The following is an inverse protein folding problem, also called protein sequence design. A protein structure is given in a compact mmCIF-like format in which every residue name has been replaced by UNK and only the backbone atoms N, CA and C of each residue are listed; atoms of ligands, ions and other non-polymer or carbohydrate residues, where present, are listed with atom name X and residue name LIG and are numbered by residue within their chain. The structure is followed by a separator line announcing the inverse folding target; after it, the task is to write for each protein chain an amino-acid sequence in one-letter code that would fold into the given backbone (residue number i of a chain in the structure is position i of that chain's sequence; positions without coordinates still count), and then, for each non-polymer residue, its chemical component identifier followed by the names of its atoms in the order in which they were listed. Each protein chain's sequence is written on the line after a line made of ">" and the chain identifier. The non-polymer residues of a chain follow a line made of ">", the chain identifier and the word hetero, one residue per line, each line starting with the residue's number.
data_IF_888989775399
#
_entry.id   IF_888989775399
#
_cell.length_a   1.000
_cell.length_b   1.000
_cell.length_c   1.000
_cell.angle_alpha   90.00
_cell.angle_beta   90.00
_cell.angle_gamma   90.00
#
_symmetry.space_group_name_H-M   'P 1'
#
loop_
_entity.id
_entity.type
_entity.pdbx_description
1 polymer ?
#
# COMPACT_ATOMS: atom_id res chain seq x y z
N UNK A 1 -8.45 -2.47 19.54
CA UNK A 1 -8.40 -2.69 18.39
C UNK A 1 -8.99 -1.69 17.70
N UNK A 2 -8.12 -1.25 16.09
CA UNK A 2 -8.68 -0.33 15.15
C UNK A 2 -9.45 -1.37 13.93
N UNK A 3 -10.54 -0.67 13.63
CA UNK A 3 -11.33 -0.88 12.76
C UNK A 3 -11.73 -0.23 11.80
N UNK A 4 -12.19 -0.85 10.31
CA UNK A 4 -12.39 -0.07 9.32
C UNK A 4 -13.83 -0.28 9.17
N UNK A 5 -14.52 0.91 8.55
CA UNK A 5 -16.17 0.24 7.94
C UNK A 5 -16.26 -0.30 6.91
N UNK A 6 -14.64 -0.61 6.16
CA UNK A 6 -14.89 -0.90 4.84
C UNK A 6 -14.38 -1.86 4.76
N UNK A 7 -14.01 -3.03 5.74
CA UNK A 7 -13.70 -4.21 6.10
C UNK A 7 -14.90 -4.97 6.61
N UNK A 8 -14.64 -6.30 6.46
CA UNK A 8 -15.16 -7.66 7.15
C UNK A 8 -14.71 -8.20 7.85
N UNK A 9 -14.99 -8.37 9.23
CA UNK A 9 -14.01 -9.50 10.22
C UNK A 9 -14.89 -10.86 10.56
N UNK A 10 -14.46 -11.78 10.86
CA UNK A 10 -15.18 -13.42 10.87
C UNK A 10 -14.78 -12.95 12.95
N UNK A 11 -16.17 -13.50 13.02
CA UNK A 11 -16.51 -13.63 14.42
C UNK A 11 -15.26 -14.20 15.37
N UNK A 12 -14.55 -14.70 14.80
CA UNK A 12 -13.61 -14.97 16.25
C UNK A 12 -12.18 -14.39 15.49
N UNK A 13 -12.63 -12.73 15.43
CA UNK A 13 -11.19 -11.86 14.92
C UNK A 13 -10.80 -11.08 15.90
N UNK A 14 -11.64 -10.50 16.56
CA UNK A 14 -10.81 -10.15 18.47
C UNK A 14 -10.40 -10.79 18.94
N UNK A 15 -10.75 -11.79 19.20
CA UNK A 15 -10.66 -12.88 20.62
C UNK A 15 -9.38 -13.65 19.95
N UNK A 16 -9.37 -14.06 18.43
CA UNK A 16 -7.72 -14.13 18.29
C UNK A 16 -6.70 -13.12 18.44
N UNK A 17 -6.97 -12.02 17.79
CA UNK A 17 -5.88 -11.06 17.95
C UNK A 17 -5.99 -10.89 19.74
N UNK A 18 -6.53 -10.57 20.47
CA UNK A 18 -6.24 -10.26 21.49
C UNK A 18 -5.66 -11.70 22.68
N UNK A 19 -5.74 -13.14 22.46
CA UNK A 19 -5.42 -14.02 22.56
C UNK A 19 -3.58 -14.12 22.32
N UNK A 20 -3.56 -13.92 20.85
CA UNK A 20 -1.87 -13.74 20.27
C UNK A 20 -1.73 -12.52 20.74
N UNK A 21 -2.14 -11.54 21.18
CA UNK A 21 -1.53 -10.03 21.71
C UNK A 21 -0.76 -10.67 23.07
N UNK A 22 -1.50 -11.36 23.73
CA UNK A 22 -1.33 -11.75 25.30
C UNK A 22 -0.18 -12.86 25.26
N UNK A 23 -0.25 -14.02 24.16
CA UNK A 23 0.52 -15.25 24.53
C UNK A 23 2.22 -14.56 23.68
N UNK A 24 1.91 -13.72 22.59
CA UNK A 24 3.37 -13.41 22.02
C UNK A 24 3.94 -12.32 23.12
N UNK A 25 3.35 -11.37 24.03
CA UNK A 25 4.07 -10.83 24.83
C UNK A 25 4.23 -8.89 24.13
N UNK A 26 4.19 -8.82 22.63
CA UNK A 26 4.52 -7.87 21.57
C UNK A 26 3.41 -6.49 21.96
N UNK A 27 4.02 -5.27 21.46
CA UNK A 27 3.13 -4.21 21.30
C UNK A 27 2.26 -4.05 20.07
N UNK A 28 2.05 -4.54 19.14
CA UNK A 28 0.84 -4.60 18.38
C UNK A 28 0.52 -5.95 17.39
N UNK A 29 -0.40 -6.53 17.12
CA UNK A 29 -0.15 -7.95 16.58
C UNK A 29 -1.43 -7.72 15.87
N UNK A 30 -1.43 -7.86 14.25
CA UNK A 30 -2.79 -8.23 13.21
C UNK A 30 -2.37 -8.95 12.17
N UNK A 31 -3.27 -8.92 11.68
CA UNK A 31 -3.52 -10.32 10.86
C UNK A 31 -4.05 -9.94 9.58
N UNK A 32 -3.85 -11.29 8.47
CA UNK A 32 -3.99 -10.49 6.95
C UNK A 32 -5.00 -9.64 6.89
N UNK A 33 -4.87 -8.86 5.46
CA UNK A 33 -6.07 -8.35 5.00
C UNK A 33 -6.43 -8.29 4.05
N UNK A 34 -7.07 -9.71 3.38
CA UNK A 34 -7.39 -10.32 2.18
C UNK A 34 -8.21 -8.95 1.35
N UNK A 35 -8.32 -9.10 0.12
CA UNK A 35 -8.35 -7.93 -0.86
C UNK A 35 -9.57 -9.13 -1.28
N UNK A 36 -11.01 -8.45 -1.27
CA UNK A 36 -12.38 -8.90 -1.87
C UNK A 36 -13.29 -7.33 -2.80
N UNK A 37 -14.24 -8.33 -3.68
CA UNK A 37 -15.08 -7.06 -4.11
C UNK A 37 -16.03 -7.90 -3.25
N UNK A 38 -17.49 -6.52 -3.74
CA UNK A 38 -19.01 -7.23 -3.70
C UNK A 38 -19.43 -7.23 -4.33
N UNK A 39 -19.24 -7.15 -6.06
CA UNK A 39 -19.76 -7.54 -7.02
C UNK A 39 -18.85 -8.24 -8.06
N UNK A 40 -18.82 -9.46 -8.31
CA UNK A 40 -17.53 -10.68 -8.90
C UNK A 40 -17.97 -10.44 -10.27
N UNK A 41 -17.37 -9.74 -11.19
CA UNK A 41 -17.48 -9.65 -12.90
C UNK A 41 -15.98 -9.55 -13.50
N UNK A 42 -15.40 -9.59 -14.66
CA UNK A 42 -14.34 -9.87 -15.27
C UNK A 42 -13.35 -8.88 -14.39
N UNK A 43 -14.11 -7.26 -14.35
CA UNK A 43 -13.56 -6.13 -13.95
C UNK A 43 -13.17 -5.83 -12.73
N UNK A 44 -14.02 -5.90 -11.90
CA UNK A 44 -13.69 -6.35 -10.35
C UNK A 44 -12.80 -7.04 -9.91
N UNK A 45 -12.63 -8.21 -10.78
CA UNK A 45 -12.33 -9.73 -10.14
C UNK A 45 -10.66 -9.12 -10.61
N UNK A 46 -10.45 -8.49 -11.83
CA UNK A 46 -9.26 -7.69 -12.08
C UNK A 46 -8.46 -6.60 -11.21
N UNK A 47 -9.66 -6.09 -10.75
CA UNK A 47 -9.29 -5.01 -9.58
C UNK A 47 -8.26 -5.44 -8.02
N UNK A 48 -9.61 -6.51 -7.92
CA UNK A 48 -9.35 -7.09 -6.67
C UNK A 48 -7.51 -8.44 -6.91
N UNK A 49 -7.44 -8.70 -8.18
CA UNK A 49 -6.05 -9.27 -8.40
C UNK A 49 -4.67 -8.32 -7.99
N UNK A 50 -5.37 -6.94 -8.90
CA UNK A 50 -3.56 -6.32 -8.86
C UNK A 50 -3.74 -5.66 -7.54
N UNK A 51 -4.61 -5.51 -6.43
CA UNK A 51 -4.52 -4.99 -5.07
C UNK A 51 -3.93 -6.40 -4.21
N UNK A 52 -4.12 -7.40 -4.38
CA UNK A 52 -3.38 -8.64 -4.22
C UNK A 52 -2.15 -9.23 -4.81
N UNK A 53 -1.59 -8.55 -5.74
CA UNK A 53 -0.50 -9.15 -6.38
C UNK A 53 0.70 -8.40 -5.81
N UNK A 54 2.36 -9.09 -6.17
CA UNK A 54 3.06 -8.48 -5.57
C UNK A 54 3.63 -7.30 -6.43
N UNK A 55 3.16 -7.30 -7.80
CA UNK A 55 3.33 -6.40 -8.79
C UNK A 55 2.80 -5.00 -8.97
N UNK A 56 1.69 -5.51 -7.96
CA UNK A 56 0.64 -3.75 -7.74
C UNK A 56 0.75 -3.35 -6.11
N UNK A 57 1.40 -4.04 -5.16
CA UNK A 57 1.36 -3.68 -4.09
C UNK A 57 2.55 -3.94 -3.41
N UNK A 58 3.92 -4.37 -4.25
CA UNK A 58 4.99 -4.94 -3.43
C UNK A 58 5.07 -5.94 -2.45
N UNK A 59 5.81 -5.27 -1.99
CA UNK A 59 6.11 -6.22 -0.26
C UNK A 59 4.97 -6.09 0.81
N UNK A 60 4.27 -5.76 0.18
CA UNK A 60 2.91 -5.43 1.64
C UNK A 60 2.53 -6.84 1.81
N UNK A 61 3.05 -7.52 3.33
CA UNK A 61 3.49 -8.36 3.89
C UNK A 61 1.52 -9.58 4.44
N UNK A 62 0.87 -8.39 4.80
CA UNK A 62 -0.36 -8.04 4.96
C UNK A 62 -1.69 -8.75 4.15
N UNK A 63 -1.34 -8.12 3.17
CA UNK A 63 -2.30 -8.52 2.05
C UNK A 63 -1.79 -9.75 0.88
N UNK A 64 -0.79 -9.92 1.10
CA UNK A 64 -0.25 -11.43 0.70
C UNK A 64 -0.48 -12.33 1.43
N UNK A 65 -0.64 -12.14 2.84
CA UNK A 65 -0.92 -13.40 4.15
C UNK A 65 0.72 -13.57 4.39
N UNK A 66 0.55 -14.93 5.24
CA UNK A 66 1.75 -15.48 6.24
C UNK A 66 0.87 -16.88 6.15
N UNK A 67 2.16 -17.89 6.48
CA UNK A 67 1.88 -18.96 6.97
C UNK A 67 1.52 -19.12 8.38
N UNK A 68 2.51 -18.38 8.66
CA UNK A 68 3.33 -18.70 10.11
C UNK A 68 3.51 -17.32 10.82
N UNK A 69 3.29 -17.10 12.61
CA UNK A 69 3.42 -15.64 12.94
C UNK A 69 4.71 -15.12 12.21
N UNK A 70 4.73 -14.37 11.66
CA UNK A 70 6.06 -12.99 11.89
C UNK A 70 6.24 -11.91 11.78
N UNK A 71 7.13 -11.21 12.10
CA UNK A 71 7.07 -10.11 12.46
C UNK A 71 7.37 -9.01 11.47
N UNK A 72 7.12 -8.08 11.36
CA UNK A 72 6.76 -7.18 10.51
C UNK A 72 6.45 -5.71 10.95
N UNK A 73 6.83 -5.08 9.79
CA UNK A 73 6.99 -3.22 9.84
C UNK A 73 5.64 -2.39 10.37
N UNK A 74 4.67 -3.18 9.96
CA UNK A 74 3.17 -2.66 9.83
C UNK A 74 1.95 -3.69 9.37
N UNK A 75 1.26 -3.17 10.48
CA UNK A 75 -0.17 -4.29 10.11
C UNK A 75 -1.35 -3.59 9.91
N UNK A 76 -2.09 -3.83 9.40
CA UNK A 76 -3.63 -3.22 9.03
C UNK A 76 -4.70 -3.74 10.32
N UNK A 77 -5.22 -2.62 11.17
CA UNK A 77 -6.39 -2.62 12.13
C UNK A 77 -5.51 -3.55 13.24
N UNK A 78 -4.78 -3.00 13.53
CA UNK A 78 -3.86 -3.40 14.83
C UNK A 78 -4.43 -4.10 16.19
N UNK A 79 -4.17 -4.73 17.15
CA UNK A 79 -4.69 -4.93 18.46
C UNK A 79 -3.81 -4.15 19.09
N UNK A 80 -3.39 -3.28 19.78
CA UNK A 80 -2.40 -3.03 21.35
C UNK A 80 -3.19 -3.11 22.58
N UNK A 81 -2.13 -3.12 22.94
CA UNK A 81 -2.17 -2.79 24.63
C UNK A 81 -2.18 -1.27 24.94
N UNK A 82 -3.01 -0.73 25.71
CA UNK A 82 -3.48 0.36 26.46
C UNK A 82 -1.76 1.30 26.81
N UNK A 83 -0.91 0.41 26.90
CA UNK A 83 0.11 1.30 27.63
C UNK A 83 1.29 1.51 26.09
N UNK A 84 0.83 0.48 24.87
CA UNK A 84 1.68 0.97 23.97
C UNK A 84 1.23 2.77 23.48
N UNK A 85 0.33 3.07 23.40
CA UNK A 85 0.03 4.61 23.48
C UNK A 85 0.67 5.48 24.35
N UNK A 86 0.62 5.34 25.84
CA UNK A 86 1.61 5.69 26.56
C UNK A 86 3.22 5.71 26.77
N UNK A 87 3.73 4.50 26.04
CA UNK A 87 5.09 4.47 25.44
C UNK A 87 5.09 5.42 24.53
N UNK A 88 4.71 5.13 23.18
CA UNK A 88 4.97 5.30 21.84
C UNK A 88 4.17 7.08 21.63
N UNK A 89 2.98 7.13 22.23
CA UNK A 89 2.09 8.57 21.71
C UNK A 89 0.96 7.98 20.78
N UNK A 90 -0.09 8.81 21.01
CA UNK A 90 -1.53 8.67 20.20
C UNK A 90 -0.80 8.72 18.52
N UNK A 91 -2.14 8.35 17.99
CA UNK A 91 -1.52 8.44 16.67
C UNK A 91 -1.68 9.81 15.89
N UNK A 92 -0.89 10.94 14.98
CA UNK A 92 -0.68 11.72 15.04
C UNK A 92 -1.84 11.98 14.25
N UNK A 93 -2.90 13.05 14.63
CA UNK A 93 -4.03 13.59 14.52
C UNK A 93 -3.73 14.47 12.90
N UNK A 94 -2.31 14.99 12.52
CA UNK A 94 -2.67 15.80 11.37
C UNK A 94 -2.62 15.32 10.22
N UNK A 95 -2.44 13.16 10.37
CA UNK A 95 -2.30 12.82 9.43
C UNK A 95 -3.92 11.97 9.16
N UNK A 96 -4.29 12.29 8.03
CA UNK A 96 -5.59 11.56 7.32
C UNK A 96 -5.62 10.59 7.19
N UNK A 97 -4.27 9.98 6.23
CA UNK A 97 -4.32 8.62 5.80
C UNK A 97 -2.33 7.96 6.96
N UNK A 98 -2.38 7.05 6.43
CA UNK A 98 -0.99 6.65 7.12
C UNK A 98 -0.67 6.27 8.47
N UNK A 99 -2.22 6.77 9.52
CA UNK A 99 -1.71 6.75 10.89
C UNK A 99 -1.42 5.68 11.43
N UNK A 100 -1.97 4.07 11.06
CA UNK A 100 -1.39 3.14 11.54
C UNK A 100 -0.05 2.95 10.89
N UNK A 101 0.63 3.38 9.88
CA UNK A 101 1.66 2.92 9.03
C UNK A 101 2.65 3.98 9.81
N UNK A 102 2.45 4.83 10.32
CA UNK A 102 3.48 5.95 11.15
C UNK A 102 3.43 5.55 12.34
N UNK A 103 2.57 5.13 13.28
CA UNK A 103 1.97 4.77 14.65
C UNK A 103 2.99 3.68 14.75
N UNK A 104 2.99 2.51 13.57
CA UNK A 104 3.77 1.20 13.64
C UNK A 104 5.51 1.80 13.21
N UNK A 105 5.48 2.65 12.86
CA UNK A 105 7.22 2.99 12.24
C UNK A 105 7.49 3.36 13.48
N UNK A 106 6.91 4.07 14.41
CA UNK A 106 7.15 4.69 15.78
C UNK A 106 7.39 3.54 16.89
N UNK A 107 6.44 2.68 16.77
CA UNK A 107 6.70 1.53 17.63
C UNK A 107 7.91 0.97 17.50
N UNK A 108 8.14 0.34 16.06
CA UNK A 108 9.35 -0.02 15.74
C UNK A 108 10.99 0.49 16.03
N UNK A 109 10.83 1.77 15.79
CA UNK A 109 11.71 2.58 16.50
C UNK A 109 11.84 2.56 17.24
N UNK A 110 11.03 2.87 18.36
CA UNK A 110 11.36 2.53 19.67
C UNK A 110 11.76 1.56 20.47
N UNK A 111 12.12 0.28 19.67
CA UNK A 111 11.95 -0.72 19.97
C UNK A 111 10.70 -1.67 19.98
N UNK A 112 9.71 -1.69 19.75
CA UNK A 112 8.80 -2.36 19.92
C UNK A 112 8.80 -3.30 19.00
N UNK A 113 7.96 -4.30 19.29
CA UNK A 113 7.66 -5.66 18.08
C UNK A 113 6.28 -5.75 17.77
N UNK A 114 6.22 -5.94 16.38
CA UNK A 114 4.48 -5.48 15.52
C UNK A 114 4.74 -7.22 14.96
N UNK A 115 3.80 -8.34 15.26
CA UNK A 115 3.60 -9.15 14.11
C UNK A 115 2.36 -9.16 13.72
N UNK A 116 2.58 -10.29 12.59
CA UNK A 116 1.80 -10.62 11.71
C UNK A 116 1.39 -12.19 11.88
N UNK A 117 0.07 -12.14 11.93
CA UNK A 117 -0.60 -13.35 12.56
C UNK A 117 -1.68 -14.70 11.40
N UNK A 118 -1.28 -15.72 11.38
CA UNK A 118 -2.11 -16.45 10.19
C UNK A 118 -3.47 -16.69 10.24
N UNK A 119 -3.83 -16.59 12.17
CA UNK A 119 -4.96 -17.16 12.66
C UNK A 119 -6.41 -17.05 12.31
N UNK A 120 -5.79 -16.00 11.81
CA UNK A 120 -7.48 -14.73 11.22
C UNK A 120 -7.31 -13.73 10.32
N UNK A 121 -8.29 -13.35 9.70
CA UNK A 121 -7.68 -12.12 8.57
C UNK A 121 -8.89 -11.38 8.68
N UNK A 122 -8.82 -9.96 7.94
CA UNK A 122 -9.75 -9.27 7.58
C UNK A 122 -10.39 -9.05 5.94
N UNK A 123 -11.22 -8.74 5.94
CA UNK A 123 -11.48 -8.88 4.40
C UNK A 123 -12.01 -7.04 3.82
N UNK A 124 -10.81 -6.71 3.36
CA UNK A 124 -11.02 -5.33 2.74
C UNK A 124 -12.03 -5.21 1.02
N UNK A 125 -13.09 -4.77 1.11
CA UNK A 125 -13.49 -4.02 0.15
C UNK A 125 -13.13 -3.35 -1.16
N UNK A 126 -12.79 -3.52 -1.77
CA UNK A 126 -12.06 -2.95 -2.65
C UNK A 126 -13.15 -1.91 -3.23
N UNK A 127 -12.62 -0.81 -4.10
CA UNK A 127 -13.02 0.35 -5.15
C UNK A 127 -13.62 -0.64 -6.58
N UNK A 128 -14.63 -0.67 -6.72
CA UNK A 128 -15.24 -1.56 -8.18
C UNK A 128 -14.56 -1.03 -9.50
N UNK A 129 -14.26 0.16 -9.53
CA UNK A 129 -13.97 1.17 -11.19
C UNK A 129 -12.84 1.42 -10.96
N UNK A 130 -12.04 1.50 -12.06
CA UNK A 130 -11.19 2.41 -12.17
C UNK A 130 -10.66 4.04 -11.82
N UNK A 131 -11.48 4.69 -11.83
CA UNK A 131 -11.86 5.85 -11.46
C UNK A 131 -11.52 5.44 -9.76
N UNK A 132 -12.48 4.82 -8.96
CA UNK A 132 -12.54 4.54 -7.66
C UNK A 132 -11.08 4.17 -6.79
N UNK A 133 -10.05 3.23 -7.53
CA UNK A 133 -8.85 2.90 -7.24
C UNK A 133 -8.03 3.98 -7.75
N UNK A 134 -7.87 4.32 -9.24
CA UNK A 134 -7.49 5.64 -9.42
C UNK A 134 -7.44 6.74 -8.30
N UNK A 135 -8.41 7.41 -7.71
CA UNK A 135 -8.93 8.29 -6.95
C UNK A 135 -8.03 7.91 -5.54
N UNK A 136 -8.37 6.43 -4.99
CA UNK A 136 -7.70 5.93 -3.43
C UNK A 136 -6.28 6.06 -3.76
N UNK A 137 -5.70 5.73 -5.02
CA UNK A 137 -4.27 5.83 -4.94
C UNK A 137 -3.80 6.60 -5.09
N UNK A 138 -4.14 7.74 -5.97
CA UNK A 138 -3.56 9.19 -5.79
C UNK A 138 -3.48 10.02 -4.35
N UNK A 139 -4.91 9.36 -3.43
CA UNK A 139 -4.61 10.10 -2.14
C UNK A 139 -3.60 9.09 -1.48
N UNK A 140 -3.54 8.19 -1.80
CA UNK A 140 -2.82 7.17 -1.10
C UNK A 140 -0.86 7.94 -1.14
N UNK A 141 -0.80 8.15 -2.37
CA UNK A 141 0.85 8.72 -3.18
C UNK A 141 0.68 10.02 -2.32
N UNK A 142 -0.52 10.87 -2.75
CA UNK A 142 -0.22 12.46 -1.93
C UNK A 142 0.19 12.50 -0.29
N UNK A 143 -0.75 11.65 0.35
CA UNK A 143 -0.09 11.37 1.65
C UNK A 143 1.16 10.83 2.02
N UNK A 144 1.54 10.00 1.25
CA UNK A 144 2.60 9.49 1.94
C UNK A 144 4.02 10.65 1.63
N UNK A 145 3.80 11.45 1.01
CA UNK A 145 4.64 12.82 0.60
C UNK A 145 4.49 13.76 2.33
N UNK A 146 3.16 13.87 2.22
CA UNK A 146 2.93 14.15 3.10
C UNK A 146 3.21 13.71 4.83
N UNK A 147 2.77 12.49 5.13
CA UNK A 147 3.43 11.96 6.18
C UNK A 147 5.35 12.33 6.76
N UNK A 148 6.01 12.26 5.53
CA UNK A 148 6.93 12.57 5.25
C UNK A 148 7.40 13.74 5.88
N UNK A 149 6.35 15.08 6.04
CA UNK A 149 6.96 16.12 5.99
C UNK A 149 5.96 16.64 7.17
N UNK A 150 4.71 15.60 7.26
CA UNK A 150 4.35 16.24 9.22
C UNK A 150 5.42 15.58 10.20
N UNK A 151 5.76 14.50 9.96
CA UNK A 151 6.93 13.41 10.67
C UNK A 151 8.13 13.90 10.52
N UNK A 152 8.63 14.69 9.89
CA UNK A 152 9.39 14.94 9.67
C UNK A 152 11.06 13.91 9.39
N UNK A 153 9.73 12.43 8.80
CA UNK A 153 10.94 11.53 8.97
C UNK A 153 10.59 10.13 7.71
N UNK A 154 11.79 10.40 6.82
CA UNK A 154 11.95 9.56 5.94
C UNK A 154 10.86 7.96 6.70
N UNK A 155 11.58 7.72 7.51
CA UNK A 155 11.52 6.00 7.84
C UNK A 155 10.12 5.89 8.49
N UNK A 156 9.50 7.15 8.80
CA UNK A 156 7.57 7.05 8.50
C UNK A 156 7.05 6.24 7.88
N UNK A 157 7.67 5.67 6.31
CA UNK A 157 7.05 5.04 5.88
C UNK A 157 8.46 4.24 5.14
N UNK A 158 8.08 2.97 4.38
CA UNK A 158 9.14 1.76 3.47
C UNK A 158 9.33 2.74 2.51
N UNK A 159 10.72 2.24 1.79
CA UNK A 159 10.60 2.74 0.34
C UNK A 159 10.16 2.35 -0.56
N UNK A 160 9.09 0.96 -0.57
CA UNK A 160 8.01 0.38 -1.88
C UNK A 160 7.31 1.71 -1.70
N UNK A 161 7.22 2.61 -1.00
CA UNK A 161 6.14 3.71 -1.34
C UNK A 161 6.42 4.74 -1.66
N UNK A 162 7.36 5.21 -2.54
CA UNK A 162 7.67 6.11 -3.05
C UNK A 162 8.55 5.30 -4.74
N UNK A 163 8.36 4.19 -4.96
CA UNK A 163 8.63 3.74 -6.24
C UNK A 163 7.76 4.15 -7.11
N UNK A 164 6.07 4.09 -7.22
CA UNK A 164 5.32 4.77 -8.63
C UNK A 164 6.04 6.21 -8.20
N UNK A 165 6.59 7.18 -7.52
CA UNK A 165 6.79 8.00 -8.10
C UNK A 165 8.53 8.13 -8.76
N UNK A 166 9.38 7.68 -7.98
CA UNK A 166 10.44 6.94 -8.59
C UNK A 166 10.19 6.76 -10.26
N UNK A 167 9.30 6.18 -10.37
CA UNK A 167 9.04 5.41 -11.50
C UNK A 167 8.19 6.82 -12.62
N UNK A 168 7.47 7.49 -11.99
CA UNK A 168 6.69 8.80 -12.88
C UNK A 168 7.88 10.03 -13.24
N UNK A 169 8.70 9.82 -12.38
CA UNK A 169 9.90 10.61 -12.72
C UNK A 169 10.77 10.28 -13.44
N UNK A 170 10.84 8.73 -13.93
CA UNK A 170 11.75 8.26 -15.03
C UNK A 170 11.13 8.04 -16.45
N UNK A 171 9.63 8.79 -16.14
CA UNK A 171 8.58 8.76 -17.52
C UNK A 171 8.86 10.46 -17.86
N UNK A 172 9.07 11.44 -17.08
CA UNK A 172 8.86 12.87 -17.34
C UNK A 172 9.97 13.33 -17.19
N UNK A 173 11.12 13.30 -15.93
CA UNK A 173 11.62 14.53 -16.13
C UNK A 173 12.63 14.19 -17.49
N UNK A 174 13.22 13.20 -17.63
CA UNK A 174 14.26 12.90 -18.98
C UNK A 174 13.45 13.23 -20.09
N UNK A 175 12.61 13.19 -20.18
CA UNK A 175 11.66 14.55 -21.47
C UNK A 175 12.39 15.59 -20.97
N UNK A 176 11.50 16.17 -19.99
CA UNK A 176 12.46 18.07 -20.01
C UNK A 176 13.45 18.03 -19.99
N UNK A 177 14.62 17.23 -19.60
CA UNK A 177 15.74 17.11 -20.06
C UNK A 177 16.47 17.11 -21.48
N UNK A 178 15.50 16.32 -21.97
CA UNK A 178 16.00 15.88 -23.54
C UNK A 178 16.06 17.39 -24.04
N UNK A 179 15.13 18.47 -23.78
CA UNK A 179 14.92 19.38 -24.67
C UNK A 179 17.02 20.28 -24.57
N UNK A 180 17.28 20.11 -23.41
CA UNK A 180 18.88 20.36 -23.28
C UNK A 180 19.82 19.61 -23.93
N UNK A 181 19.61 18.17 -23.60
CA UNK A 181 20.38 16.86 -24.20
C UNK A 181 19.39 15.86 -24.74
N UNK A 182 19.38 15.90 -26.32
CA UNK A 182 18.25 15.19 -26.31
C UNK A 182 18.40 13.84 -26.29
N UNK A 183 19.86 12.85 -26.03
CA UNK A 183 20.29 11.68 -25.70
C UNK A 183 19.61 11.32 -23.99
N UNK A 184 18.51 12.23 -23.18
CA UNK A 184 17.96 11.81 -22.40
C UNK A 184 16.79 11.24 -22.55
N UNK A 185 16.11 11.37 -23.46
CA UNK A 185 14.81 11.23 -24.30
C UNK A 185 14.71 9.58 -24.02
N UNK A 186 15.95 8.39 -24.08
CA UNK A 186 16.26 7.24 -24.36
C UNK A 186 16.02 6.81 -22.76
N UNK A 187 15.91 7.02 -22.02
CA UNK A 187 16.01 7.38 -20.65
C UNK A 187 14.11 6.77 -20.93
N UNK A 188 13.77 7.65 -20.79
CA UNK A 188 11.99 7.37 -20.59
C UNK A 188 11.78 6.42 -21.46
N UNK A 189 12.34 6.33 -22.78
CA UNK A 189 11.68 5.09 -23.79
C UNK A 189 12.04 3.76 -23.27
N UNK A 190 13.25 3.04 -22.63
CA UNK A 190 13.75 2.59 -21.77
C UNK A 190 12.60 1.95 -20.30
N UNK A 191 12.47 3.19 -19.85
CA UNK A 191 11.48 3.16 -18.71
C UNK A 191 10.17 2.58 -19.17
N UNK A 192 9.35 2.73 -20.31
CA UNK A 192 8.37 2.92 -20.48
C UNK A 192 8.07 1.15 -21.47
N UNK A 193 9.23 0.83 -22.05
CA UNK A 193 9.22 -0.43 -22.57
C UNK A 193 9.82 -1.56 -22.00
N UNK A 194 10.39 -1.30 -20.56
CA UNK A 194 10.45 -1.83 -19.49
C UNK A 194 9.07 -2.08 -18.43
N UNK A 195 8.67 -1.43 -18.22
CA UNK A 195 7.17 -1.27 -17.66
C UNK A 195 6.22 -1.94 -18.28
N UNK A 196 6.10 -1.93 -19.75
CA UNK A 196 5.46 -2.42 -20.26
C UNK A 196 5.40 -3.59 -20.52
N UNK A 197 6.68 -4.11 -20.82
CA UNK A 197 6.98 -5.65 -20.94
C UNK A 197 6.69 -6.56 -19.46
N UNK A 198 7.30 -5.99 -18.68
CA UNK A 198 7.10 -6.37 -17.24
C UNK A 198 4.96 -6.52 -17.24
N UNK A 199 4.42 -5.59 -17.46
CA UNK A 199 3.34 -5.87 -16.99
C UNK A 199 2.57 -6.61 -17.91
N UNK A 200 2.94 -6.59 -18.88
CA UNK A 200 2.11 -7.42 -20.13
C UNK A 200 2.64 -9.14 -19.55
N UNK A 201 3.97 -9.15 -18.91
CA UNK A 201 4.34 -10.50 -18.62
C UNK A 201 2.87 -10.84 -17.70
N UNK A 202 3.31 -10.26 -16.77
CA UNK A 202 2.33 -10.24 -15.54
C UNK A 202 1.29 -10.33 -15.39
N UNK A 203 0.54 -9.87 -16.61
CA UNK A 203 -0.98 -9.87 -16.56
C UNK A 203 -1.18 -11.13 -17.77
N UNK A 204 -0.22 -11.54 -18.65
CA UNK A 204 -0.70 -12.49 -19.40
C UNK A 204 -0.33 -13.80 -18.35
N UNK A 205 0.38 -14.14 -17.53
CA UNK A 205 0.83 -14.95 -16.54
C UNK A 205 -0.83 -15.20 -15.48
N UNK A 206 -1.39 -14.06 -15.03
CA UNK A 206 -2.53 -13.84 -14.10
C UNK A 206 -3.28 -14.14 -15.18
N UNK A 207 -4.01 -13.85 -16.13
CA UNK A 207 -4.73 -13.92 -17.29
C UNK A 207 -4.87 -15.63 -17.73
N UNK A 208 -3.63 -16.65 -17.73
CA UNK A 208 -4.20 -17.77 -17.76
C UNK A 208 -4.39 -18.17 -16.82
N UNK A 209 -3.44 -18.24 -15.48
CA UNK A 209 -3.36 -18.80 -14.51
C UNK A 209 -4.55 -19.18 -13.56
N UNK A 210 -5.26 -17.71 -13.22
CA UNK A 210 -6.19 -17.01 -12.97
C UNK A 210 -7.53 -17.01 -13.34
N UNK A 211 -7.60 -17.18 -15.04
CA UNK A 211 -8.91 -16.98 -15.86
C UNK A 211 -9.35 -15.56 -15.99
N UNK A 212 -8.24 -14.88 -15.65
CA UNK A 212 -8.66 -13.11 -16.01
C UNK A 212 -8.71 -12.52 -17.07
N UNK A 213 -9.54 -11.61 -17.26
CA UNK A 213 -9.62 -10.79 -18.81
C UNK A 213 -8.57 -10.21 -18.38
N UNK A 214 -7.57 -10.30 -19.76
CA UNK A 214 -6.34 -9.73 -20.31
C UNK A 214 -6.09 -8.30 -19.94
N UNK A 215 -7.39 -7.52 -20.79
CA UNK A 215 -7.70 -6.20 -20.91
C UNK A 215 -7.68 -5.33 -19.70
N UNK A 216 -8.63 -5.90 -18.80
CA UNK A 216 -9.12 -5.33 -17.61
C UNK A 216 -7.35 -5.82 -16.45
N UNK A 217 -7.01 -6.15 -16.80
CA UNK A 217 -5.42 -6.43 -15.54
C UNK A 217 -3.95 -5.16 -16.82
N UNK A 218 -4.44 -4.86 -17.80
CA UNK A 218 -3.34 -4.40 -18.82
C UNK A 218 -3.87 -2.88 -18.05
N UNK A 219 -5.14 -2.71 -17.94
CA UNK A 219 -6.23 -1.14 -17.63
C UNK A 219 -5.50 -1.41 -15.98
N UNK A 220 -5.96 -2.49 -15.10
CA UNK A 220 -5.57 -2.06 -13.84
C UNK A 220 -4.16 -1.90 -13.01
N UNK A 221 -3.08 -2.43 -13.51
CA UNK A 221 -1.81 -2.03 -12.95
C UNK A 221 -1.22 -0.20 -13.24
N UNK A 222 -1.85 0.29 -14.57
CA UNK A 222 -1.24 1.12 -14.75
C UNK A 222 -1.90 2.15 -13.76
N UNK A 223 -3.26 1.71 -14.19
CA UNK A 223 -4.03 3.06 -13.26
C UNK A 223 -4.06 3.43 -11.84
N UNK A 224 -3.63 1.94 -10.99
CA UNK A 224 -3.14 1.96 -9.90
C UNK A 224 -1.57 2.37 -9.61
N UNK A 225 -0.47 2.40 -10.55
CA UNK A 225 1.03 2.87 -10.48
C UNK A 225 0.68 4.28 -11.01
N UNK A 226 0.42 4.76 -12.27
CA UNK A 226 0.51 5.94 -11.87
C UNK A 226 -0.41 6.89 -11.59
N UNK A 227 -1.36 6.88 -11.40
CA UNK A 227 -2.38 7.77 -10.09
C UNK A 227 -1.23 7.38 -8.79
N UNK A 228 -1.25 6.28 -8.41
CA UNK A 228 -0.09 6.52 -7.06
C UNK A 228 0.75 7.33 -6.81
N UNK A 229 1.88 7.48 -8.43
CA UNK A 229 2.74 8.31 -8.25
C UNK A 229 2.71 9.73 -8.92
N UNK A 230 1.63 9.90 -9.53
CA UNK A 230 0.81 11.41 -9.39
C UNK A 230 0.44 12.15 -8.41
N UNK A 231 0.03 10.86 -7.48
CA UNK A 231 -0.38 11.53 -5.72
C UNK A 231 0.42 12.23 -5.02
N UNK A 232 1.79 11.36 -5.33
CA UNK A 232 3.28 11.30 -4.62
C UNK A 232 3.62 13.04 -5.17
N UNK A 233 3.56 13.10 -6.70
CA UNK A 233 4.22 13.95 -7.66
C UNK A 233 3.14 15.65 -7.07
N UNK A 234 2.00 15.14 -6.58
CA UNK A 234 0.93 16.48 -6.78
C UNK A 234 1.23 16.90 -5.04
N UNK A 235 1.80 15.89 -3.75
CA UNK A 235 1.90 15.85 -2.79
C UNK A 235 3.22 16.52 -2.57
N UNK A 236 4.06 16.22 -3.55
CA UNK A 236 5.74 16.94 -3.28
C UNK A 236 5.20 18.49 -3.76
N UNK A 237 4.58 18.40 -5.04
CA UNK A 237 4.57 20.31 -5.29
C UNK A 237 3.15 21.21 -4.30
N UNK A 238 2.84 20.53 -3.75
CA UNK A 238 1.81 20.73 -2.78
C UNK A 238 2.56 21.42 -1.22
N UNK A 239 3.75 21.07 -0.82
CA UNK A 239 4.72 20.91 0.26
C UNK A 239 4.95 22.61 0.46
N UNK A 240 5.04 23.36 -0.30
CA UNK A 240 4.66 24.51 -0.92
C UNK A 240 3.69 25.39 0.07
N UNK A 241 3.08 25.08 0.15
CA UNK A 241 1.69 25.78 0.32
C UNK A 241 1.03 25.67 1.33
N UNK A 242 1.86 24.34 1.98
CA UNK A 242 1.38 23.91 3.64
C UNK A 242 2.29 24.76 4.23
N UNK A 243 2.43 26.21 4.84
CA UNK A 243 2.69 27.03 5.91
C UNK A 243 3.09 26.54 7.34
#
# INVERSE_FOLDING_TARGET
>A
IRLDAHALYPTNYFSTLVRQLMALGIDNVGAACKTDVLNKNQKTLAIKEVLSNRFGVGNSTFRLGVEKVMEVDTVPFGCWRKEVFDKYGYYDERLIRNQDIELNKRIVRGGGHICLIPDTYSTYLARETFKGIARNNYMNGKWNILTVFYTKQFSSLSIRHFIPLLFLLFLFLPVLLSFFYSPLIVITFLSLISYTLCAFIVCLFLSIRKKLNLFYLLIAFPVLHLSYGWGSFVGLMGLRKIK
#
